data_IF_647215315977
#
_entry.id   IF_647215315977
#
_cell.length_a   1.000
_cell.length_b   1.000
_cell.length_c   1.000
_cell.angle_alpha   90.00
_cell.angle_beta   90.00
_cell.angle_gamma   90.00
#
_symmetry.space_group_name_H-M   'P 1'
#
loop_
_entity.id
_entity.type
_entity.pdbx_description
1 polymer ?
#
# COMPACT_ATOMS: atom_id res chain seq x y z
N UNK A 1 34.98 1.97 8.51
CA UNK A 1 34.41 0.70 8.43
C UNK A 1 33.22 0.61 7.82
N UNK A 2 33.56 -0.31 6.93
CA UNK A 2 31.95 -0.80 6.23
C UNK A 2 31.34 -1.06 6.87
N UNK A 3 29.96 -0.46 6.66
CA UNK A 3 28.93 -1.28 7.12
C UNK A 3 28.61 -2.75 6.27
N UNK A 4 28.51 -3.89 6.67
CA UNK A 4 28.14 -4.77 6.38
C UNK A 4 26.58 -4.76 5.45
N UNK A 5 26.74 -5.25 4.54
CA UNK A 5 24.89 -4.68 3.69
C UNK A 5 24.29 -6.22 4.55
N UNK A 6 23.18 -5.66 5.58
CA UNK A 6 22.53 -6.28 5.69
C UNK A 6 21.72 -6.92 4.73
N UNK A 7 21.60 -8.62 5.07
CA UNK A 7 20.57 -8.84 3.93
C UNK A 7 19.38 -8.94 4.26
N UNK A 8 18.51 -8.18 3.29
CA UNK A 8 17.13 -8.11 2.71
C UNK A 8 16.08 -8.95 3.66
N UNK A 9 15.31 -8.35 4.20
CA UNK A 9 14.02 -9.19 5.12
C UNK A 9 13.09 -9.89 4.05
N UNK A 10 13.10 -9.26 2.71
CA UNK A 10 12.58 -9.89 2.02
C UNK A 10 13.07 -10.03 0.45
N UNK A 11 13.35 -11.06 -0.17
CA UNK A 11 14.26 -10.71 -1.52
C UNK A 11 13.04 -11.56 -2.52
N UNK A 12 12.49 -10.87 -3.84
CA UNK A 12 11.88 -11.23 -4.77
C UNK A 12 13.32 -11.22 -5.93
N UNK A 13 13.59 -12.42 -6.68
CA UNK A 13 14.35 -12.58 -8.16
C UNK A 13 13.29 -12.99 -8.93
N UNK A 14 13.68 -12.52 -10.04
CA UNK A 14 12.81 -13.16 -11.05
C UNK A 14 11.48 -13.61 -11.14
N UNK A 15 11.07 -13.35 -10.13
CA UNK A 15 9.61 -14.06 -9.94
C UNK A 15 8.43 -13.66 -11.04
N UNK A 16 7.86 -14.75 -11.22
CA UNK A 16 6.84 -14.74 -12.52
C UNK A 16 5.60 -15.76 -11.94
N UNK A 17 4.36 -15.78 -12.54
CA UNK A 17 3.40 -16.33 -12.20
C UNK A 17 2.09 -16.58 -13.57
N UNK A 18 2.27 -17.66 -13.40
CA UNK A 18 1.35 -18.32 -14.64
C UNK A 18 0.10 -18.67 -14.00
N UNK A 19 -1.36 -18.75 -14.27
CA UNK A 19 -2.30 -19.28 -14.43
C UNK A 19 -3.26 -19.57 -15.43
N UNK A 20 -3.01 -21.26 -15.70
CA UNK A 20 -3.32 -21.61 -17.07
C UNK A 20 -3.01 -20.92 -18.06
N UNK A 21 -3.18 -19.80 -18.84
CA UNK A 21 -2.88 -19.27 -20.01
C UNK A 21 -2.68 -17.62 -19.90
N UNK A 22 -2.64 -17.61 -18.31
CA UNK A 22 -2.83 -16.03 -17.97
C UNK A 22 -1.23 -15.67 -17.19
N UNK A 23 -0.21 -14.86 -17.84
CA UNK A 23 0.74 -14.52 -17.32
C UNK A 23 0.38 -13.52 -16.38
N UNK A 24 0.50 -13.10 -14.88
CA UNK A 24 -0.05 -12.63 -13.84
C UNK A 24 1.30 -11.42 -12.93
N UNK A 25 2.20 -12.24 -13.22
CA UNK A 25 3.37 -11.85 -12.75
C UNK A 25 4.32 -11.79 -13.61
N UNK A 26 5.42 -11.07 -14.56
CA UNK A 26 6.09 -11.56 -15.51
C UNK A 26 7.28 -10.88 -15.06
N UNK A 27 8.36 -11.11 -14.44
CA UNK A 27 10.30 -10.66 -14.03
C UNK A 27 9.96 -9.44 -12.85
N UNK A 28 9.37 -10.08 -11.67
CA UNK A 28 9.49 -9.36 -10.78
C UNK A 28 10.49 -9.30 -9.48
N UNK A 29 11.38 -8.28 -9.74
CA UNK A 29 12.64 -8.45 -8.64
C UNK A 29 12.33 -7.22 -7.58
N UNK A 30 12.41 -7.13 -6.52
CA UNK A 30 12.86 -6.32 -5.36
C UNK A 30 12.92 -6.69 -3.72
N UNK A 31 13.61 -5.72 -2.90
CA UNK A 31 14.26 -6.06 -2.08
C UNK A 31 13.71 -5.37 -1.23
N UNK A 32 13.19 -5.59 0.26
CA UNK A 32 12.97 -4.75 1.20
C UNK A 32 13.77 -5.28 2.46
N UNK A 33 14.03 -4.03 3.08
CA UNK A 33 15.30 -3.83 3.92
C UNK A 33 14.74 -4.07 5.10
N UNK A 34 15.73 -4.63 6.30
CA UNK A 34 14.97 -4.84 7.88
C UNK A 34 14.70 -3.22 8.52
N UNK A 35 13.51 -3.19 8.77
CA UNK A 35 13.04 -2.15 9.74
C UNK A 35 12.72 -0.60 8.76
N UNK A 36 12.62 -0.97 7.09
CA UNK A 36 11.81 -0.49 6.28
C UNK A 36 10.42 -0.46 6.08
N UNK A 37 9.59 0.67 5.96
CA UNK A 37 8.37 0.66 5.24
C UNK A 37 8.13 0.80 4.14
N UNK A 38 7.92 -0.80 3.38
CA UNK A 38 7.85 -0.37 1.53
C UNK A 38 6.43 -0.52 1.20
N UNK A 39 5.75 0.36 0.31
CA UNK A 39 5.20 0.86 -0.51
C UNK A 39 5.06 -0.41 -1.67
N UNK A 40 3.80 -0.92 -1.73
CA UNK A 40 3.84 -2.05 -2.68
C UNK A 40 2.39 -1.20 -3.57
N UNK A 41 2.88 -0.74 -4.68
CA UNK A 41 1.82 0.07 -5.38
C UNK A 41 1.38 -0.82 -6.10
N UNK A 42 -0.29 -0.10 -7.17
CA UNK A 42 -0.54 -0.69 -8.77
C UNK A 42 -2.13 -0.64 -8.24
N UNK A 43 -2.34 -0.71 -9.76
CA UNK A 43 -4.24 -0.62 -9.95
C UNK A 43 -4.76 -2.17 -9.60
N UNK A 44 -5.81 -2.54 -9.93
CA UNK A 44 -7.02 -3.70 -9.56
C UNK A 44 -5.88 -4.76 -10.72
N UNK A 45 -5.43 -5.65 -10.09
CA UNK A 45 -5.59 -6.78 -11.25
C UNK A 45 -4.12 -6.26 -11.53
N UNK A 46 -2.90 -5.64 -11.24
CA UNK A 46 -1.99 -5.12 -11.36
C UNK A 46 -1.19 -7.03 -11.01
N UNK A 47 -1.12 -7.36 -9.76
CA UNK A 47 -0.80 -9.20 -9.55
C UNK A 47 -0.26 -9.06 -7.80
N UNK A 48 -0.31 -7.70 -7.36
CA UNK A 48 -0.09 -7.51 -5.41
C UNK A 48 -0.61 -8.29 -4.66
N UNK A 49 -1.95 -8.59 -4.66
CA UNK A 49 -2.33 -9.65 -3.89
C UNK A 49 -1.62 -11.27 -4.12
N UNK A 50 -1.64 -11.23 -5.64
CA UNK A 50 -0.58 -12.69 -6.03
C UNK A 50 0.55 -12.72 -5.77
N UNK A 51 1.14 -11.45 -5.65
CA UNK A 51 2.49 -11.71 -5.38
C UNK A 51 3.09 -11.76 -3.71
N UNK A 52 1.90 -11.11 -2.98
CA UNK A 52 1.84 -11.56 -1.40
C UNK A 52 1.73 -12.93 -1.45
N UNK A 53 0.62 -13.34 -1.76
CA UNK A 53 0.28 -14.92 -1.62
C UNK A 53 1.48 -15.96 -2.02
N UNK A 54 2.12 -15.59 -3.01
CA UNK A 54 3.08 -16.35 -3.17
C UNK A 54 4.75 -16.48 -2.32
N UNK A 55 4.70 -15.17 -1.87
CA UNK A 55 5.50 -14.68 -0.65
C UNK A 55 5.81 -15.57 0.70
N UNK A 56 3.66 -15.76 0.74
CA UNK A 56 3.62 -16.64 2.20
C UNK A 56 3.36 -17.92 1.70
N UNK A 57 3.45 -18.52 0.78
CA UNK A 57 3.88 -20.04 0.22
C UNK A 57 2.61 -20.19 -0.10
N UNK A 58 1.34 -19.25 -0.33
CA UNK A 58 -0.01 -20.04 -0.66
C UNK A 58 0.05 -20.20 -1.93
N UNK A 59 0.75 -19.80 -2.92
CA UNK A 59 0.50 -20.17 -4.47
C UNK A 59 2.06 -20.34 -4.66
N UNK A 60 2.54 -21.71 -5.66
CA UNK A 60 4.02 -21.84 -6.28
C UNK A 60 4.10 -20.57 -7.26
N UNK A 61 5.69 -20.40 -7.30
CA UNK A 61 6.16 -19.55 -8.17
C UNK A 61 5.74 -20.45 -9.46
N UNK A 62 5.81 -19.54 -10.46
CA UNK A 62 6.21 -20.71 -11.74
C UNK A 62 7.22 -20.25 -12.66
N UNK A 63 7.97 -19.39 -12.10
CA UNK A 63 9.66 -19.07 -12.04
C UNK A 63 10.21 -18.23 -10.64
N UNK A 64 11.64 -18.10 -11.18
CA UNK A 64 11.93 -17.05 -9.49
C UNK A 64 12.00 -17.49 -8.35
N UNK A 65 12.19 -16.57 -7.62
CA UNK A 65 12.32 -16.93 -5.82
C UNK A 65 11.69 -16.19 -5.38
N UNK A 66 11.27 -16.25 -4.02
CA UNK A 66 10.63 -15.18 -3.16
C UNK A 66 11.08 -16.25 -1.92
N UNK A 67 11.79 -15.17 -0.93
CA UNK A 67 12.58 -15.35 0.68
C UNK A 67 11.41 -14.86 1.37
N UNK A 68 11.55 -14.72 2.66
CA UNK A 68 11.76 -14.24 3.88
C UNK A 68 13.00 -14.68 4.30
N UNK A 69 13.85 -13.65 4.77
CA UNK A 69 14.57 -14.26 5.52
C UNK A 69 15.75 -14.96 5.52
N UNK A 70 16.26 -14.76 3.54
CA UNK A 70 16.83 -15.76 3.52
C UNK A 70 16.65 -17.05 2.80
N UNK A 71 14.83 -17.30 3.27
CA UNK A 71 14.60 -18.46 2.79
C UNK A 71 12.98 -18.45 2.31
N UNK A 72 12.80 -19.93 1.35
CA UNK A 72 11.38 -19.51 1.36
C UNK A 72 10.79 -20.20 2.66
N UNK A 73 9.55 -19.03 2.47
CA UNK A 73 8.53 -18.75 3.59
C UNK A 73 7.81 -20.19 3.88
N UNK A 74 8.10 -20.74 5.63
CA UNK A 74 7.28 -21.48 5.92
C UNK A 74 5.94 -21.73 7.31
N UNK A 75 5.53 -22.01 7.29
CA UNK A 75 4.05 -21.88 8.42
C UNK A 75 5.27 -21.99 9.98
N UNK A 76 5.95 -23.00 9.97
CA UNK A 76 6.56 -22.66 11.19
C UNK A 76 7.42 -21.36 11.40
N UNK A 77 7.76 -20.63 10.31
CA UNK A 77 7.95 -19.40 10.66
C UNK A 77 6.81 -18.09 11.46
N UNK A 78 5.49 -18.29 10.97
CA UNK A 78 4.65 -17.65 10.98
C UNK A 78 4.01 -16.66 12.16
N UNK A 79 4.85 -17.31 13.43
CA UNK A 79 4.88 -16.45 14.64
C UNK A 79 5.36 -15.28 14.30
N UNK A 80 6.78 -15.29 13.88
CA UNK A 80 6.95 -13.91 13.36
C UNK A 80 6.95 -13.18 12.64
N UNK A 81 5.64 -13.63 11.39
CA UNK A 81 5.46 -12.55 10.89
C UNK A 81 3.60 -12.27 11.07
N UNK A 82 3.08 -10.63 10.68
CA UNK A 82 1.93 -10.69 10.91
C UNK A 82 1.41 -10.38 9.70
N UNK A 83 0.41 -10.66 9.32
CA UNK A 83 -0.61 -10.51 7.39
C UNK A 83 -1.54 -10.37 8.12
N UNK A 84 -2.14 -8.62 7.22
CA UNK A 84 -3.23 -8.19 7.48
C UNK A 84 -3.76 -8.68 6.20
N UNK A 85 -5.09 -9.63 5.67
CA UNK A 85 -5.78 -9.43 4.67
C UNK A 85 -6.96 -8.58 4.37
N UNK A 86 -7.01 -7.91 2.86
CA UNK A 86 -7.80 -6.70 2.75
C UNK A 86 -9.07 -7.78 2.91
N UNK A 87 -9.50 -9.03 2.75
CA UNK A 87 -10.69 -9.45 3.64
C UNK A 87 -10.62 -9.99 5.23
N UNK A 88 -11.94 -9.94 5.30
CA UNK A 88 -12.13 -10.44 6.94
C UNK A 88 -12.10 -11.37 7.24
N UNK A 89 -11.22 -12.55 7.33
CA UNK A 89 -11.16 -13.49 8.15
C UNK A 89 -10.96 -14.25 9.10
N UNK A 90 -11.80 -13.07 10.31
CA UNK A 90 -11.88 -13.30 11.85
C UNK A 90 -13.03 -14.49 12.07
N UNK A 91 -13.12 -15.45 13.63
CA UNK A 91 -13.99 -16.33 13.37
C UNK A 91 -15.56 -15.12 14.00
N UNK A 92 -16.18 -14.98 12.91
CA UNK A 92 -17.59 -13.94 12.82
C UNK A 92 -18.17 -14.56 14.23
N UNK A 93 -18.79 -15.63 14.62
CA UNK A 93 -19.28 -16.45 16.02
C UNK A 93 -19.11 -16.51 16.76
N UNK A 94 -17.59 -15.68 17.51
CA UNK A 94 -16.96 -15.77 18.52
C UNK A 94 -16.65 -14.55 19.13
N UNK A 95 -16.41 -13.91 20.80
CA UNK A 95 -16.54 -12.95 20.99
C UNK A 95 -15.05 -12.57 20.65
N UNK A 96 -15.23 -10.79 20.89
CA UNK A 96 -13.47 -10.10 20.27
C UNK A 96 -12.51 -10.86 21.13
N UNK A 97 -12.60 -10.59 22.79
CA UNK A 97 -11.73 -11.38 23.59
C UNK A 97 -11.23 -12.74 23.14
N UNK A 98 -12.28 -13.99 22.96
CA UNK A 98 -11.76 -15.03 22.51
C UNK A 98 -11.52 -15.05 21.09
N UNK A 99 -11.40 -14.51 20.47
CA UNK A 99 -10.60 -14.67 18.68
C UNK A 99 -9.21 -13.71 19.15
N UNK A 100 -9.20 -12.87 19.78
CA UNK A 100 -8.38 -12.59 19.82
C UNK A 100 -6.89 -12.94 21.32
N UNK A 101 -7.77 -13.89 22.00
CA UNK A 101 -7.12 -14.56 22.88
C UNK A 101 -6.48 -15.60 22.18
N UNK A 102 -7.47 -16.54 21.46
CA UNK A 102 -6.89 -17.70 20.85
C UNK A 102 -5.49 -17.66 19.97
N UNK A 103 -5.95 -16.32 18.77
CA UNK A 103 -4.47 -16.01 17.69
C UNK A 103 -3.34 -15.54 18.57
N UNK A 104 -3.55 -15.04 19.96
CA UNK A 104 -2.07 -14.94 20.65
C UNK A 104 -1.33 -16.03 21.04
N UNK A 105 -2.17 -17.01 21.50
CA UNK A 105 -1.97 -18.26 21.92
C UNK A 105 -1.43 -18.87 21.17
N UNK A 106 -1.87 -19.12 20.08
CA UNK A 106 -1.53 -19.23 17.87
C UNK A 106 -0.12 -18.89 17.80
N UNK A 107 0.14 -17.43 18.28
CA UNK A 107 1.26 -17.09 18.41
C UNK A 107 2.69 -17.06 19.28
N UNK A 108 2.40 -18.02 20.10
CA UNK A 108 2.96 -18.41 21.28
C UNK A 108 2.74 -17.82 22.75
N UNK A 109 2.16 -16.37 23.15
CA UNK A 109 1.51 -16.46 23.97
C UNK A 109 0.78 -17.26 25.09
N UNK A 110 1.01 -17.17 26.36
CA UNK A 110 0.06 -17.32 27.13
C UNK A 110 -1.30 -17.25 27.38
N UNK A 111 -2.14 -17.71 27.75
CA UNK A 111 -3.56 -17.50 27.88
C UNK A 111 -4.06 -15.91 28.43
N UNK A 112 -3.19 -15.84 29.76
CA UNK A 112 -3.01 -14.47 30.21
C UNK A 112 -2.38 -13.48 29.82
N UNK A 113 -1.29 -13.89 29.11
CA UNK A 113 -0.90 -12.88 28.39
C UNK A 113 -1.47 -12.09 27.06
N UNK A 114 -1.89 -13.03 26.41
CA UNK A 114 -3.36 -13.09 25.22
C UNK A 114 -4.19 -12.22 25.74
N UNK A 115 -4.81 -12.39 26.70
CA UNK A 115 -5.75 -11.87 26.84
C UNK A 115 -5.75 -10.42 28.02
N UNK A 116 -4.60 -10.03 28.35
CA UNK A 116 -4.22 -8.84 29.40
C UNK A 116 -3.87 -7.83 27.60
N UNK A 117 -3.03 -8.39 26.58
CA UNK A 117 -2.58 -7.60 25.87
C UNK A 117 -4.09 -7.32 25.06
N UNK A 118 -4.96 -8.62 24.85
CA UNK A 118 -6.21 -7.92 23.63
C UNK A 118 -6.71 -6.87 24.55
N UNK A 119 -6.92 -6.53 26.09
CA UNK A 119 -7.96 -5.48 26.68
C UNK A 119 -7.04 -4.65 26.26
N UNK A 120 -5.66 -4.30 26.58
CA UNK A 120 -4.67 -2.82 26.55
C UNK A 120 -5.02 -2.55 25.08
N UNK A 121 -5.15 -3.58 24.75
CA UNK A 121 -4.88 -2.88 22.95
C UNK A 121 -6.58 -2.42 22.14
N UNK A 122 -7.53 -3.03 23.05
CA UNK A 122 -9.04 -2.78 22.59
C UNK A 122 -9.35 -1.38 23.15
N UNK A 123 -8.76 -0.83 24.66
CA UNK A 123 -8.78 0.01 25.14
C UNK A 123 -8.11 1.24 24.02
N UNK A 124 -6.93 0.81 23.72
CA UNK A 124 -6.03 1.90 22.69
C UNK A 124 -7.22 2.22 21.53
N UNK A 125 -7.99 0.97 21.00
CA UNK A 125 -8.33 1.41 19.68
C UNK A 125 -9.77 1.68 19.87
N UNK A 126 -10.72 2.00 21.31
CA UNK A 126 -11.69 2.30 21.98
C UNK A 126 -12.64 1.41 21.74
N UNK A 127 -12.74 0.41 21.76
CA UNK A 127 -13.36 -0.98 21.73
C UNK A 127 -13.37 -1.38 22.88
N UNK A 128 -13.06 -1.14 23.84
CA UNK A 128 -13.14 -1.90 25.55
C UNK A 128 -14.42 -2.47 25.70
N UNK A 129 -15.69 -1.93 25.77
CA UNK A 129 -17.00 -2.19 25.54
C UNK A 129 -17.20 -3.21 24.70
N UNK A 130 -16.62 -3.67 23.80
CA UNK A 130 -16.91 -4.64 22.84
C UNK A 130 -16.24 -6.12 22.97
N UNK A 131 -15.48 -6.02 24.51
CA UNK A 131 -14.47 -7.12 24.32
C UNK A 131 -15.29 -8.59 24.64
N UNK A 132 -16.35 -8.56 25.19
CA UNK A 132 -17.39 -9.92 24.96
C UNK A 132 -18.59 -9.67 23.93
N UNK A 133 -18.37 -8.66 23.05
CA UNK A 133 -19.28 -8.70 22.44
C UNK A 133 -18.55 -9.61 20.75
N UNK A 134 -19.84 -10.42 20.48
CA UNK A 134 -19.02 -10.88 18.71
C UNK A 134 -18.81 -10.16 17.86
N UNK A 135 -17.98 -11.17 16.76
CA UNK A 135 -17.20 -10.28 15.74
C UNK A 135 -18.50 -9.49 14.85
N UNK A 136 -19.36 -10.66 14.67
CA UNK A 136 -20.34 -10.37 13.51
C UNK A 136 -21.65 -8.94 14.00
N UNK A 137 -21.42 -8.83 14.88
CA UNK A 137 -22.15 -7.89 15.92
C UNK A 137 -21.45 -6.56 15.32
N UNK A 138 -19.81 -6.42 15.29
CA UNK A 138 -19.13 -4.84 15.03
C UNK A 138 -19.58 -4.48 13.87
N UNK A 139 -19.13 -3.34 13.18
CA UNK A 139 -19.41 -2.69 12.02
C UNK A 139 -18.00 -3.28 11.37
N UNK A 140 -17.38 -3.04 9.97
CA UNK A 140 -16.41 -3.44 9.19
C UNK A 140 -15.10 -2.81 9.94
N UNK A 141 -15.28 -1.76 10.18
CA UNK A 141 -13.89 -0.83 10.70
C UNK A 141 -13.58 -1.22 12.12
N UNK A 142 -14.60 -1.64 12.90
CA UNK A 142 -14.12 -2.24 14.33
C UNK A 142 -13.99 -3.62 14.09
N UNK A 143 -14.27 -4.41 13.40
CA UNK A 143 -13.49 -5.56 12.81
C UNK A 143 -12.13 -5.78 12.24
N UNK A 144 -11.85 -4.60 11.36
CA UNK A 144 -10.35 -3.99 11.19
C UNK A 144 -9.63 -3.96 11.83
N UNK A 145 -10.00 -2.91 13.44
CA UNK A 145 -9.45 -2.57 14.26
C UNK A 145 -9.34 -4.32 15.09
N UNK A 146 -9.84 -4.87 15.20
CA UNK A 146 -9.63 -6.17 15.75
C UNK A 146 -8.63 -7.02 15.11
N UNK A 147 -8.85 -7.34 13.97
CA UNK A 147 -7.91 -7.75 12.97
C UNK A 147 -6.32 -7.17 13.22
N UNK A 148 -6.32 -5.99 12.91
CA UNK A 148 -4.85 -5.65 13.16
C UNK A 148 -4.20 -5.56 14.51
N UNK A 149 -5.31 -5.52 15.57
CA UNK A 149 -4.79 -6.01 16.80
C UNK A 149 -4.04 -7.67 16.53
N UNK A 150 -4.94 -8.36 15.99
CA UNK A 150 -4.36 -9.59 16.47
C UNK A 150 -3.13 -10.01 15.58
N UNK A 151 -3.04 -8.98 14.11
CA UNK A 151 -2.11 -8.99 13.35
C UNK A 151 -0.62 -8.61 14.21
N UNK A 152 -0.46 -7.67 15.10
CA UNK A 152 0.69 -6.95 15.79
C UNK A 152 1.16 -8.13 16.35
N UNK A 153 -0.01 -8.62 17.48
CA UNK A 153 0.04 -9.00 18.85
C UNK A 153 1.30 -9.44 19.72
N UNK A 154 2.09 -10.30 18.79
CA UNK A 154 3.06 -10.70 19.17
C UNK A 154 4.79 -10.41 19.06
N UNK A 155 4.43 -8.39 17.93
CA UNK A 155 5.55 -7.84 17.90
C UNK A 155 6.22 -8.96 16.65
N UNK A 156 5.69 -8.90 15.94
CA UNK A 156 6.22 -9.70 14.39
C UNK A 156 7.18 -8.30 13.40
N UNK A 157 8.56 -9.14 13.42
CA UNK A 157 9.45 -8.28 12.50
C UNK A 157 9.00 -8.00 11.31
N UNK A 158 7.89 -9.33 10.75
CA UNK A 158 7.55 -8.40 9.48
C UNK A 158 6.02 -8.53 9.12
N UNK A 159 5.62 -7.24 9.01
CA UNK A 159 4.04 -6.99 8.62
C UNK A 159 3.65 -6.86 7.45
N UNK A 160 2.68 -7.48 6.72
CA UNK A 160 2.48 -7.34 5.35
C UNK A 160 0.98 -6.81 5.76
N UNK A 161 0.48 -5.64 4.96
CA UNK A 161 -0.68 -5.35 5.62
C UNK A 161 -1.02 -5.02 4.00
N UNK A 162 -2.51 -5.58 3.64
CA UNK A 162 -3.68 -5.10 2.61
C UNK A 162 -4.03 -4.54 2.64
N UNK A 163 -4.12 -3.21 2.12
CA UNK A 163 -5.38 -2.05 2.12
C UNK A 163 -5.84 -1.94 3.68
N UNK A 164 -5.10 -1.37 4.91
CA UNK A 164 -5.02 -1.65 6.04
C UNK A 164 -6.27 -0.79 6.49
N UNK A 165 -5.89 0.30 5.45
CA UNK A 165 -7.09 1.34 6.30
C UNK A 165 -8.03 1.66 5.76
N UNK A 166 -8.73 0.72 4.37
CA UNK A 166 -9.97 0.72 3.70
C UNK A 166 -11.09 1.02 4.81
N UNK A 167 -11.93 2.01 4.02
CA UNK A 167 -13.29 1.80 4.34
C UNK A 167 -13.60 2.95 6.04
N UNK A 168 -11.90 3.65 6.43
CA UNK A 168 -12.22 4.23 7.39
C UNK A 168 -12.50 5.73 7.25
N UNK A 169 -13.28 6.20 8.86
CA UNK A 169 -12.93 7.40 8.19
C UNK A 169 -11.74 8.38 8.81
N UNK A 170 -11.26 9.63 8.28
CA UNK A 170 -10.16 9.80 8.60
C UNK A 170 -9.50 9.78 10.31
N UNK A 171 -10.65 9.81 11.27
CA UNK A 171 -10.15 9.54 12.38
C UNK A 171 -9.23 8.35 12.56
N UNK A 172 -10.14 7.26 12.45
CA UNK A 172 -9.49 5.91 12.85
C UNK A 172 -8.74 6.03 11.91
N UNK A 173 -8.33 6.15 10.17
CA UNK A 173 -7.42 5.94 9.24
C UNK A 173 -5.61 6.28 10.36
N UNK A 174 -6.07 7.71 10.78
CA UNK A 174 -4.78 8.75 11.93
C UNK A 174 -4.71 7.33 12.61
N UNK A 175 -5.50 6.90 13.47
CA UNK A 175 -4.87 6.50 14.81
C UNK A 175 -4.31 5.06 13.90
N UNK A 176 -4.84 4.46 13.17
CA UNK A 176 -3.89 3.03 12.54
C UNK A 176 -3.04 2.94 12.17
N UNK A 177 -2.44 4.13 11.13
CA UNK A 177 -1.56 4.61 10.27
C UNK A 177 -0.30 4.78 11.80
N UNK A 178 -1.16 5.69 13.32
CA UNK A 178 0.28 5.90 13.74
C UNK A 178 0.63 4.53 15.02
N UNK A 179 -0.23 3.48 14.88
CA UNK A 179 -0.39 2.52 14.63
C UNK A 179 1.10 1.04 14.33
N UNK A 180 0.91 1.88 13.24
CA UNK A 180 1.58 1.22 11.92
C UNK A 180 2.89 1.90 12.17
N UNK A 181 3.13 3.30 12.07
CA UNK A 181 4.53 3.89 12.37
C UNK A 181 5.05 3.40 13.98
N UNK A 182 4.31 2.92 15.12
CA UNK A 182 4.64 2.14 16.36
C UNK A 182 5.57 1.54 15.83
N UNK A 183 4.85 0.26 15.38
CA UNK A 183 5.50 -0.78 14.78
C UNK A 183 6.90 -0.74 14.58
N UNK A 184 6.95 0.42 13.53
CA UNK A 184 8.49 -0.01 12.65
C UNK A 184 9.05 0.78 13.38
N UNK A 185 8.88 1.75 14.41
CA UNK A 185 9.46 2.49 15.41
C UNK A 185 9.74 1.42 16.65
N UNK A 186 9.53 0.36 16.53
CA UNK A 186 10.06 -0.90 17.82
C UNK A 186 10.58 -1.48 16.59
N UNK A 187 11.18 -1.61 15.32
CA UNK A 187 12.43 -2.62 14.49
C UNK A 187 11.51 -3.49 13.79
N UNK A 188 10.29 -3.36 13.30
CA UNK A 188 9.13 -4.33 12.55
C UNK A 188 9.85 -3.15 11.26
N UNK A 189 9.77 -4.43 10.04
CA UNK A 189 9.55 -4.07 9.00
C UNK A 189 8.03 -4.71 8.34
N UNK A 190 7.79 -3.50 7.59
CA UNK A 190 6.68 -3.02 7.13
C UNK A 190 6.24 -3.75 5.73
N UNK A 191 5.62 -4.64 4.87
CA UNK A 191 5.27 -4.14 3.54
C UNK A 191 3.79 -3.62 3.43
N UNK A 192 3.34 -2.57 3.08
CA UNK A 192 1.83 -1.64 2.85
C UNK A 192 1.47 -2.06 1.52
N UNK A 193 0.61 -2.62 1.03
CA UNK A 193 -0.19 -2.38 -0.09
C UNK A 193 -1.12 -1.80 0.07
N UNK A 194 -1.39 -0.39 -0.65
CA UNK A 194 -2.23 0.26 -0.62
C UNK A 194 -2.56 1.25 -2.16
N UNK A 195 -3.50 1.78 -2.16
CA UNK A 195 -3.46 2.61 -3.26
C UNK A 195 -4.06 4.20 -2.76
N UNK A 196 -3.86 4.57 -1.25
CA UNK A 196 -4.20 5.65 -0.95
C UNK A 196 -2.86 6.41 -0.99
N UNK A 197 -2.29 7.31 -1.15
CA UNK A 197 -1.15 7.77 -1.70
C UNK A 197 -0.50 8.70 -0.81
N UNK A 198 -1.60 9.47 0.47
CA UNK A 198 -1.26 10.03 1.20
C UNK A 198 -0.43 8.99 2.57
N UNK A 199 -1.09 7.99 2.59
CA UNK A 199 -0.57 7.08 3.34
C UNK A 199 1.06 6.24 2.61
N UNK A 200 1.19 6.68 1.58
CA UNK A 200 2.81 6.27 1.18
C UNK A 200 3.62 7.01 1.26
N UNK A 201 3.11 8.28 1.17
CA UNK A 201 3.95 9.80 1.06
C UNK A 201 4.07 9.99 2.69
N UNK A 202 3.63 9.43 3.69
CA UNK A 202 3.72 9.30 5.23
C UNK A 202 4.44 8.45 5.78
N UNK A 203 4.42 7.16 5.59
CA UNK A 203 5.06 5.65 6.08
C UNK A 203 6.10 5.09 5.26
N UNK A 204 6.14 5.11 4.00
CA UNK A 204 6.56 4.42 3.25
C UNK A 204 8.21 5.37 2.94
N UNK A 205 9.45 4.50 3.08
CA UNK A 205 10.32 4.41 2.86
C UNK A 205 10.93 4.47 1.45
N UNK A 206 10.68 3.36 0.78
CA UNK A 206 10.74 2.94 -0.75
C UNK A 206 9.29 2.24 -0.89
N UNK A 207 9.48 2.56 -2.49
CA UNK A 207 8.00 1.65 -3.20
C UNK A 207 8.56 1.27 -4.66
N UNK A 208 7.20 0.33 -4.69
CA UNK A 208 7.62 -0.23 -6.22
C UNK A 208 6.16 0.12 -6.65
N UNK A 209 5.85 0.25 -8.25
CA UNK A 209 4.57 0.70 -8.77
C UNK A 209 4.52 -0.41 -9.63
N UNK A 210 3.39 -1.50 -9.61
CA UNK A 210 3.14 -2.84 -10.31
C UNK A 210 2.40 -2.14 -11.42
N UNK A 211 2.68 -2.34 -12.61
CA UNK A 211 1.43 -2.25 -13.66
C UNK A 211 1.94 -3.87 -14.69
N UNK A 212 0.53 -4.42 -14.78
CA UNK A 212 0.41 -5.56 -15.48
C UNK A 212 1.64 -7.03 -15.52
N UNK A 213 2.21 -6.94 -13.97
CA UNK A 213 2.74 -7.57 -13.34
C UNK A 213 3.97 -7.50 -13.61
N UNK A 214 4.76 -6.17 -13.86
CA UNK A 214 5.87 -5.99 -13.86
C UNK A 214 6.20 -4.48 -13.32
N UNK A 215 7.29 -4.36 -12.72
CA UNK A 215 7.40 -3.14 -12.11
C UNK A 215 7.65 -2.00 -13.10
N UNK A 216 7.11 -1.37 -12.74
CA UNK A 216 7.41 0.52 -13.74
C UNK A 216 8.47 1.39 -12.69
N UNK A 217 8.10 1.65 -11.44
CA UNK A 217 9.10 1.94 -10.81
C UNK A 217 9.48 1.22 -9.17
N UNK A 218 11.27 1.88 -8.96
CA UNK A 218 11.08 1.21 -7.64
C UNK A 218 12.18 2.21 -7.30
N UNK A 219 12.28 2.15 -5.71
CA UNK A 219 13.23 3.08 -5.06
C UNK A 219 12.41 3.90 -4.08
N UNK A 220 13.49 5.21 -3.57
CA UNK A 220 12.70 5.89 -2.59
C UNK A 220 11.68 7.09 -3.19
N UNK A 221 10.92 7.57 -2.43
CA UNK A 221 9.57 8.49 -3.18
C UNK A 221 10.21 8.94 -4.00
N UNK A 222 11.77 10.24 -3.69
CA UNK A 222 12.06 11.07 -4.32
C UNK A 222 12.97 10.76 -5.71
N UNK A 223 13.10 9.11 -5.48
CA UNK A 223 13.71 8.90 -6.91
C UNK A 223 12.81 8.27 -7.81
N UNK A 224 11.60 7.80 -7.16
CA UNK A 224 10.41 7.85 -8.41
C UNK A 224 10.15 8.74 -8.73
N UNK A 225 9.84 10.06 -8.23
CA UNK A 225 9.08 11.38 -8.67
C UNK A 225 10.43 11.64 -9.48
N UNK A 226 12.07 11.54 -9.13
CA UNK A 226 13.23 12.04 -10.31
C UNK A 226 12.40 11.07 -11.52
N UNK A 227 12.70 9.78 -11.42
CA UNK A 227 11.92 8.62 -12.82
C UNK A 227 11.32 9.29 -13.48
N UNK A 228 10.22 9.88 -13.29
CA UNK A 228 8.84 10.45 -13.91
C UNK A 228 9.09 12.06 -14.22
N UNK A 229 10.05 12.07 -13.42
CA UNK A 229 10.41 13.69 -13.96
C UNK A 229 9.40 14.44 -14.12
N UNK A 230 9.43 15.79 -13.93
CA UNK A 230 8.50 17.14 -14.06
C UNK A 230 8.61 17.54 -13.11
N UNK A 231 8.92 19.41 -12.79
CA UNK A 231 8.31 19.97 -12.14
C UNK A 231 6.36 20.61 -12.41
N UNK A 232 5.49 20.29 -11.04
CA UNK A 232 4.08 21.14 -11.40
C UNK A 232 4.07 22.65 -10.72
N UNK A 233 3.39 23.14 -11.51
CA UNK A 233 3.30 24.31 -10.60
C UNK A 233 1.59 24.30 -10.23
N UNK A 234 1.04 24.68 -9.34
CA UNK A 234 -0.12 24.80 -8.96
C UNK A 234 -0.17 26.67 -8.76
N UNK A 235 -1.02 27.07 -9.64
CA UNK A 235 -1.15 28.75 -9.60
C UNK A 235 -2.64 28.24 -9.18
N UNK A 236 -2.49 29.58 -8.41
CA UNK A 236 -4.00 30.78 -7.41
C UNK A 236 -3.61 31.52 -8.75
N UNK A 237 -4.88 31.98 -9.70
CA UNK A 237 -5.20 33.09 -10.44
C UNK A 237 -6.26 33.69 -10.58
N UNK A 238 -6.40 34.79 -11.58
CA UNK A 238 -7.76 35.32 -12.19
C UNK A 238 -7.31 35.23 -13.66
N UNK A 239 -8.51 35.20 -14.05
CA UNK A 239 -7.96 35.71 -15.94
C UNK A 239 -8.13 34.39 -17.09
N UNK A 240 -7.55 34.27 -17.94
CA UNK A 240 -7.13 33.39 -18.85
C UNK A 240 -5.79 32.72 -18.87
N UNK A 241 -5.30 31.36 -18.31
CA UNK A 241 -4.20 31.19 -18.74
C UNK A 241 -3.79 30.73 -20.30
N UNK A 242 -2.98 31.17 -21.06
CA UNK A 242 -2.50 31.13 -22.16
C UNK A 242 -2.05 29.17 -22.33
N UNK A 243 -2.27 29.21 -23.59
CA UNK A 243 -1.48 27.79 -24.24
C UNK A 243 0.46 28.09 -24.21
N UNK A 244 0.74 27.05 -23.66
CA UNK A 244 2.21 27.08 -24.16
C UNK A 244 2.82 26.23 -24.44
N UNK A 245 4.01 26.21 -24.60
CA UNK A 245 4.84 24.83 -25.29
C UNK A 245 5.50 24.53 -23.72
N UNK A 246 5.72 25.42 -22.56
CA UNK A 246 6.51 25.26 -21.32
C UNK A 246 6.06 24.41 -20.50
N UNK A 247 4.20 24.39 -20.74
CA UNK A 247 3.79 23.59 -19.60
C UNK A 247 2.50 22.83 -20.04
N UNK A 248 1.75 21.97 -19.85
CA UNK A 248 0.72 21.09 -19.81
C UNK A 248 -0.72 21.83 -18.89
N UNK A 249 -1.33 22.08 -18.87
CA UNK A 249 -2.52 22.65 -17.67
C UNK A 249 -3.09 20.74 -17.84
N UNK A 250 -2.94 20.48 -16.31
CA UNK A 250 -3.65 19.31 -16.24
C UNK A 250 -4.93 19.58 -15.64
N UNK A 251 -4.84 20.57 -14.86
CA UNK A 251 -6.16 20.89 -14.18
C UNK A 251 -6.29 22.32 -13.96
N UNK A 252 -7.74 22.96 -14.28
CA UNK A 252 -8.30 24.15 -14.42
C UNK A 252 -9.43 24.26 -13.78
N UNK A 253 -9.80 24.75 -12.83
CA UNK A 253 -10.79 25.23 -11.65
C UNK A 253 -10.74 26.79 -12.21
N UNK A 254 -12.05 26.81 -11.76
CA UNK A 254 -11.83 28.82 -11.94
C UNK A 254 -10.67 29.72 -11.25
N UNK A 255 -10.51 29.49 -10.10
CA UNK A 255 -9.14 30.11 -9.18
C UNK A 255 -7.96 29.18 -9.19
N UNK A 256 -7.90 28.06 -9.98
CA UNK A 256 -6.68 27.40 -9.45
C UNK A 256 -6.53 26.40 -10.83
N UNK A 257 -5.15 26.55 -11.06
CA UNK A 257 -4.70 25.60 -12.19
C UNK A 257 -3.38 24.46 -11.65
N UNK A 258 -3.56 23.46 -12.00
CA UNK A 258 -2.29 22.67 -12.11
C UNK A 258 -1.53 23.11 -13.77
N UNK A 259 -0.25 23.35 -13.57
CA UNK A 259 0.59 23.14 -14.69
C UNK A 259 1.52 22.07 -14.74
N UNK A 260 1.70 21.17 -15.54
CA UNK A 260 2.67 20.58 -15.49
C UNK A 260 3.59 20.69 -16.43
N UNK A 261 4.97 21.33 -16.31
CA UNK A 261 6.04 21.65 -16.33
C UNK A 261 6.40 21.16 -17.56
N UNK A 262 6.91 21.39 -18.57
CA UNK A 262 7.83 20.64 -20.28
C UNK A 262 8.99 20.23 -19.89
N UNK A 263 9.37 19.43 -20.12
CA UNK A 263 11.39 19.37 -19.99
C UNK A 263 12.18 19.81 -20.41
N UNK A 264 12.83 20.69 -19.35
CA UNK A 264 14.02 21.85 -19.56
C UNK A 264 13.09 23.40 -19.76
N UNK A 265 11.98 23.45 -19.33
CA UNK A 265 11.44 24.77 -19.37
C UNK A 265 11.68 25.39 -18.09
N UNK A 266 11.84 26.40 -17.66
CA UNK A 266 12.41 27.14 -16.25
C UNK A 266 10.91 27.81 -15.87
N UNK A 267 10.52 27.54 -15.08
CA UNK A 267 9.13 28.07 -13.59
C UNK A 267 9.25 29.66 -14.02
N UNK A 268 10.36 30.25 -13.79
CA UNK A 268 10.46 31.32 -13.45
C UNK A 268 10.03 32.19 -14.65
N UNK A 269 10.66 31.47 -16.27
CA UNK A 269 9.73 31.75 -17.04
C UNK A 269 8.20 31.44 -17.85
N UNK A 270 7.82 30.36 -16.71
CA UNK A 270 6.57 30.33 -16.86
C UNK A 270 5.49 31.68 -15.81
N UNK A 271 6.56 31.62 -15.26
CA UNK A 271 5.44 32.93 -14.33
C UNK A 271 5.22 34.04 -14.77
N UNK A 272 6.73 34.53 -15.63
CA UNK A 272 7.08 36.00 -16.24
C UNK A 272 5.48 35.96 -17.60
N UNK A 273 5.87 34.93 -18.37
CA UNK A 273 4.71 34.60 -19.36
C UNK A 273 3.08 34.95 -19.39
N UNK A 274 2.72 33.80 -17.53
CA UNK A 274 1.75 34.02 -17.31
C UNK A 274 1.43 35.71 -17.13
N UNK A 275 2.23 36.29 -16.37
CA UNK A 275 1.79 37.77 -15.85
C UNK A 275 2.21 38.66 -17.06
N UNK A 276 3.14 38.02 -17.96
CA UNK A 276 2.89 38.96 -19.58
C UNK A 276 1.57 38.78 -20.00
N UNK A 277 0.82 37.74 -19.97
CA UNK A 277 -0.36 37.55 -20.74
C UNK A 277 -1.53 38.24 -20.44
N UNK A 278 -1.28 38.96 -18.85
CA UNK A 278 -2.43 39.83 -18.13
C UNK A 278 -3.05 38.55 -17.18
N UNK A 279 -2.62 37.35 -16.54
CA UNK A 279 -2.92 36.31 -15.68
C UNK A 279 -2.75 37.13 -14.54
N UNK A 280 -3.41 36.90 -13.56
CA UNK A 280 -3.32 38.15 -12.62
C UNK A 280 -2.99 36.79 -11.49
N UNK A 281 -2.11 36.63 -11.47
CA UNK A 281 -1.38 35.82 -10.12
C UNK A 281 -1.65 35.75 -8.94
N UNK A 282 -1.65 35.02 -8.37
CA UNK A 282 -2.12 35.34 -6.48
C UNK A 282 -1.27 34.16 -5.97
N UNK A 283 -1.02 33.06 -6.43
CA UNK A 283 -0.25 31.75 -6.20
C UNK A 283 0.43 31.57 -6.57
N UNK A 284 1.83 31.11 -6.97
CA UNK A 284 2.59 30.02 -7.87
C UNK A 284 3.46 29.53 -6.63
N UNK A 285 3.46 28.25 -6.96
CA UNK A 285 3.83 27.11 -5.85
C UNK A 285 4.46 26.12 -6.75
N UNK A 286 5.88 25.64 -6.70
CA UNK A 286 6.55 24.65 -7.63
C UNK A 286 6.86 23.83 -6.78
N UNK A 287 6.41 22.55 -7.15
CA UNK A 287 6.85 20.69 -6.81
C UNK A 287 6.87 19.91 -7.64
N UNK A 288 7.72 19.24 -7.07
CA UNK A 288 7.67 17.79 -7.56
C UNK A 288 6.29 16.65 -7.94
N UNK A 289 6.31 15.92 -8.90
CA UNK A 289 4.86 15.38 -9.05
C UNK A 289 5.02 14.72 -7.86
N UNK A 290 3.59 14.82 -7.54
CA UNK A 290 2.99 13.56 -6.32
C UNK A 290 3.09 12.19 -6.44
N UNK A 291 3.00 11.40 -5.95
CA UNK A 291 2.83 10.27 -5.97
C UNK A 291 1.19 9.81 -6.65
N UNK A 292 0.25 10.34 -6.33
CA UNK A 292 -0.63 10.76 -6.92
C UNK A 292 -1.16 11.15 -8.17
N UNK A 293 -0.13 12.05 -9.02
CA UNK A 293 -0.13 12.32 -10.17
C UNK A 293 1.04 11.58 -11.10
N UNK A 294 1.83 10.53 -10.47
CA UNK A 294 2.50 9.79 -11.11
C UNK A 294 1.65 8.50 -11.23
N UNK A 295 0.95 8.04 -10.26
CA UNK A 295 0.13 6.93 -10.72
C UNK A 295 -1.25 7.27 -11.40
N UNK A 296 -1.52 8.54 -11.75
CA UNK A 296 -2.66 9.00 -12.56
C UNK A 296 -2.48 8.81 -13.67
N UNK A 297 -0.49 9.05 -13.85
CA UNK A 297 0.12 9.25 -15.54
C UNK A 297 0.46 7.52 -15.61
N UNK A 298 0.51 7.17 -14.90
CA UNK A 298 0.81 5.28 -15.11
C UNK A 298 -0.80 4.72 -15.21
N UNK A 299 -1.22 4.70 -14.80
CA UNK A 299 -2.60 4.13 -14.78
C UNK A 299 -3.57 4.28 -15.28
N UNK A 300 -3.82 5.78 -15.42
CA UNK A 300 -5.04 6.75 -15.94
C UNK A 300 -5.71 6.39 -17.44
N UNK A 301 -4.99 5.89 -18.73
CA UNK A 301 -5.25 5.25 -19.44
C UNK A 301 -6.11 3.70 -19.37
N UNK A 302 -5.86 3.20 -17.86
CA UNK A 302 -6.66 2.33 -18.11
C UNK A 302 -7.96 2.41 -17.29
N UNK A 303 -8.66 3.37 -16.22
CA UNK A 303 -9.52 3.83 -16.06
C UNK A 303 -10.68 4.21 -17.30
N UNK A 304 -10.02 4.77 -18.46
CA UNK A 304 -11.22 4.73 -19.43
C UNK A 304 -11.57 3.45 -20.36
N UNK A 305 -10.64 2.48 -20.00
CA UNK A 305 -10.84 0.87 -20.05
C UNK A 305 -11.60 0.53 -19.70
N UNK A 306 -12.23 0.86 -18.10
CA UNK A 306 -12.82 -0.41 -17.40
C UNK A 306 -14.03 0.32 -17.31
N UNK A 307 -14.26 1.18 -18.14
CA UNK A 307 -16.08 1.87 -18.32
C UNK A 307 -16.92 1.22 -19.32
N UNK A 308 -15.95 0.23 -19.77
CA UNK A 308 -16.69 -0.74 -20.94
C UNK A 308 -17.75 -1.95 -20.09
N UNK A 309 -18.95 -1.96 -20.07
CA UNK A 309 -20.00 -2.70 -19.24
C UNK A 309 -19.67 -3.99 -20.14
N UNK A 310 -19.07 -4.87 -21.37
CA UNK A 310 -18.98 -6.08 -21.96
C UNK A 310 -17.72 -6.43 -21.27
N UNK A 311 -16.98 -6.55 -21.12
CA UNK A 311 -15.71 -7.36 -20.75
C UNK A 311 -15.76 -7.58 -19.37
N UNK A 312 -16.39 -7.86 -18.66
CA UNK A 312 -16.69 -8.72 -17.54
C UNK A 312 -17.58 -10.18 -17.64
N UNK A 313 -16.16 -10.65 -18.16
CA UNK A 313 -16.17 -12.33 -18.17
C UNK A 313 -15.17 -13.14 -17.04
N UNK A 314 -15.78 -13.25 -16.20
CA UNK A 314 -15.11 -14.07 -14.65
C UNK A 314 -14.38 -15.21 -14.94
N UNK A 315 -12.95 -15.42 -14.80
CA UNK A 315 -12.15 -16.33 -14.98
C UNK A 315 -12.92 -17.59 -13.33
N UNK A 316 -13.37 -18.90 -13.92
CA UNK A 316 -14.28 -19.30 -12.84
C UNK A 316 -13.24 -20.00 -11.90
N UNK A 317 -13.44 -19.45 -10.51
CA UNK A 317 -13.24 -19.97 -9.08
C UNK A 317 -12.74 -21.81 -9.45
N UNK A 318 -11.33 -22.01 -9.05
CA UNK A 318 -11.83 -23.41 -8.88
C UNK A 318 -12.43 -23.86 -7.75
N UNK A 319 -13.37 -24.73 -7.92
CA UNK A 319 -13.88 -25.82 -6.45
C UNK A 319 -12.82 -26.25 -5.86
N UNK A 320 -12.53 -26.07 -4.71
CA UNK A 320 -11.87 -26.90 -3.80
C UNK A 320 -12.62 -28.60 -3.77
N UNK A 321 -11.97 -29.19 -4.26
CA UNK A 321 -12.40 -31.04 -4.55
C UNK A 321 -12.27 -31.03 -3.23
N UNK A 322 -12.66 -31.17 -1.84
CA UNK A 322 -13.30 -32.23 -0.92
C UNK A 322 -12.74 -33.86 -1.45
N UNK A 323 -11.44 -34.39 -1.00
CA UNK A 323 -11.34 -35.72 -0.72
C UNK A 323 -11.50 -36.06 0.64
N UNK A 324 -12.08 -37.30 0.96
CA UNK A 324 -12.35 -38.11 2.27
C UNK A 324 -11.46 -37.70 2.68
#
# INVERSE_FOLDING_TARGET
MGQAASSPIVHIENFRMVFGRTTVIDDLSFDIEAGETFGFLGSNGSGKTTTIRALLGIYQPTGGTLHIDGRPFSPERGSRLGYLPEERGLYKKESVIDVMTYFGRLKGLSKPESKRWSLNYLERVSLADKAATRLDKLSGGQQQKVQLGVTIMNQPELLILDEPTKGFDPVNRRLLMDIIEEQKRQGATVLMVTHQMEEVERLCDRVILLKNGRSEAYGTIPEVQDQFGGTMVRLRYSGDIPESSKYLVTLRERNYAELTVTEGADEAAILRDLVGAGVAVRGFETSKLSLDDIFLRVYGDEADTASDPDNAKDPAQPTAGVAA
#
